data_IF_699931426644
#
_entry.id   IF_699931426644
#
_cell.length_a   1.000
_cell.length_b   1.000
_cell.length_c   1.000
_cell.angle_alpha   90.00
_cell.angle_beta   90.00
_cell.angle_gamma   90.00
#
_symmetry.space_group_name_H-M   'P 1'
#
loop_
_entity.id
_entity.type
_entity.pdbx_description
1 polymer ?
#
# COMPACT_ATOMS: atom_id res chain seq x y z
N UNK A 1 12.24 -12.51 26.91
CA UNK A 1 11.97 -11.47 26.08
C UNK A 1 12.63 -11.38 24.39
N UNK A 2 14.00 -11.92 24.77
CA UNK A 2 14.91 -12.33 23.20
C UNK A 2 14.22 -13.01 22.73
N UNK A 3 13.57 -14.20 23.11
CA UNK A 3 13.31 -15.34 22.08
C UNK A 3 11.75 -14.70 21.62
N UNK A 4 11.07 -14.06 22.06
CA UNK A 4 9.54 -13.52 21.12
C UNK A 4 10.42 -12.10 21.00
N UNK A 5 11.32 -11.19 21.10
CA UNK A 5 11.67 -10.55 19.45
C UNK A 5 12.18 -11.16 18.36
N UNK A 6 13.14 -12.54 18.52
CA UNK A 6 13.43 -13.26 17.54
C UNK A 6 12.27 -14.05 16.71
N UNK A 7 10.78 -14.11 17.31
CA UNK A 7 9.85 -15.00 16.73
C UNK A 7 9.16 -13.66 15.90
N UNK A 8 8.87 -12.21 16.67
CA UNK A 8 8.34 -11.67 15.42
C UNK A 8 9.28 -11.35 14.29
N UNK A 9 10.39 -10.81 14.32
CA UNK A 9 11.71 -10.48 13.48
C UNK A 9 11.16 -11.99 12.31
N UNK A 10 11.10 -12.81 12.64
CA UNK A 10 10.90 -14.40 11.64
C UNK A 10 9.41 -13.89 11.45
N UNK A 11 8.08 -13.33 11.95
CA UNK A 11 7.20 -13.30 11.17
C UNK A 11 6.93 -12.46 10.15
N UNK A 12 7.76 -10.98 10.67
CA UNK A 12 8.47 -10.13 9.34
C UNK A 12 8.98 -10.60 8.50
N UNK A 13 10.05 -11.83 8.72
CA UNK A 13 10.49 -12.14 7.05
C UNK A 13 9.80 -13.05 6.43
N UNK A 14 8.83 -13.91 7.36
CA UNK A 14 7.69 -14.85 6.86
C UNK A 14 7.16 -13.99 5.72
N UNK A 15 6.41 -12.87 5.84
CA UNK A 15 5.67 -11.82 5.47
C UNK A 15 6.28 -11.55 3.98
N UNK A 16 7.64 -10.92 4.33
CA UNK A 16 8.65 -10.70 3.18
C UNK A 16 8.35 -11.50 2.11
N UNK A 17 8.72 -12.72 2.36
CA UNK A 17 9.38 -13.83 1.63
C UNK A 17 7.85 -14.00 1.06
N UNK A 18 6.64 -14.20 1.23
CA UNK A 18 5.37 -14.51 1.10
C UNK A 18 4.44 -13.55 0.02
N UNK A 19 5.01 -11.85 0.04
CA UNK A 19 4.92 -10.96 -0.81
C UNK A 19 5.82 -10.87 -1.44
N UNK A 20 7.22 -11.29 -1.67
CA UNK A 20 8.01 -11.16 -2.88
C UNK A 20 7.38 -12.29 -3.93
N UNK A 21 7.48 -13.47 -3.32
CA UNK A 21 6.76 -15.08 -4.31
C UNK A 21 5.42 -14.55 -4.89
N UNK A 22 4.51 -13.61 -3.97
CA UNK A 22 3.11 -13.54 -4.59
C UNK A 22 3.33 -12.26 -5.98
N UNK A 23 4.61 -11.16 -5.40
CA UNK A 23 4.69 -10.31 -6.75
C UNK A 23 5.28 -10.63 -7.55
N UNK A 24 6.63 -12.04 -7.71
CA UNK A 24 6.60 -12.61 -9.40
C UNK A 24 5.82 -13.02 -9.64
N UNK A 25 4.51 -13.64 -9.36
CA UNK A 25 3.80 -14.46 -10.00
C UNK A 25 2.82 -12.97 -10.39
N UNK A 26 2.32 -12.16 -9.43
CA UNK A 26 1.55 -11.05 -10.13
C UNK A 26 2.67 -10.72 -11.33
N UNK A 27 3.60 -10.66 -11.39
CA UNK A 27 4.33 -9.46 -12.45
C UNK A 27 4.78 -10.50 -13.25
N UNK A 28 4.89 -11.74 -13.82
CA UNK A 28 5.02 -12.33 -14.38
C UNK A 28 3.55 -12.54 -15.55
N UNK A 29 2.62 -12.48 -14.45
CA UNK A 29 1.49 -12.83 -15.11
C UNK A 29 0.97 -11.48 -16.22
N UNK A 30 1.10 -10.48 -15.26
CA UNK A 30 1.01 -8.71 -16.01
C UNK A 30 1.64 -8.80 -17.18
N UNK A 31 2.87 -9.56 -17.42
CA UNK A 31 4.00 -9.64 -18.68
C UNK A 31 3.35 -10.15 -19.35
N UNK A 32 2.92 -11.76 -19.29
CA UNK A 32 2.02 -12.44 -20.37
C UNK A 32 1.29 -11.74 -20.77
N UNK A 33 0.59 -11.24 -20.17
CA UNK A 33 -1.02 -10.51 -20.37
C UNK A 33 -0.77 -9.28 -21.34
N UNK A 34 0.05 -8.70 -21.08
CA UNK A 34 0.58 -7.48 -21.99
C UNK A 34 1.00 -8.14 -23.17
N UNK A 35 1.93 -9.62 -23.48
CA UNK A 35 2.50 -9.73 -25.04
C UNK A 35 0.88 -10.17 -25.73
N UNK A 36 0.13 -9.84 -25.01
CA UNK A 36 -1.54 -10.64 -25.55
C UNK A 36 -2.23 -9.34 -26.06
N UNK A 37 -2.48 -7.95 -25.02
CA UNK A 37 -2.95 -7.04 -24.94
C UNK A 37 -2.76 -5.76 -25.80
N UNK A 38 -3.36 -5.34 -26.79
CA UNK A 38 -3.23 -4.08 -27.56
C UNK A 38 -3.04 -2.83 -26.38
N UNK A 39 -2.15 -2.24 -26.72
CA UNK A 39 -2.13 -0.93 -25.80
C UNK A 39 -3.06 -0.11 -25.26
N UNK A 40 -3.70 -0.14 -23.73
CA UNK A 40 -4.58 0.66 -23.76
C UNK A 40 -4.56 2.21 -23.02
N UNK A 41 -4.35 3.02 -23.30
CA UNK A 41 -4.48 4.44 -23.20
C UNK A 41 -5.49 4.89 -21.84
N UNK A 42 -5.53 4.18 -21.07
CA UNK A 42 -6.36 4.61 -19.49
C UNK A 42 -5.57 5.43 -18.82
N UNK A 43 -5.39 6.60 -19.43
CA UNK A 43 -5.04 7.65 -18.33
C UNK A 43 -5.59 7.39 -17.00
N UNK A 44 -5.30 6.47 -16.11
CA UNK A 44 -5.76 6.37 -14.76
C UNK A 44 -5.68 7.61 -14.14
N UNK A 45 -5.88 8.51 -13.97
CA UNK A 45 -6.06 9.91 -12.70
C UNK A 45 -5.64 9.10 -11.63
N UNK A 46 -4.75 10.63 -10.53
CA UNK A 46 -4.08 10.04 -9.25
C UNK A 46 -5.40 9.97 -8.39
N UNK A 47 -7.00 10.81 -8.49
CA UNK A 47 -7.96 10.49 -7.87
C UNK A 47 -8.84 9.27 -8.10
N UNK A 48 -8.86 8.77 -9.28
CA UNK A 48 -9.23 7.25 -9.78
C UNK A 48 -8.47 6.48 -8.80
N UNK A 49 -6.80 6.61 -8.75
CA UNK A 49 -5.85 5.73 -7.96
C UNK A 49 -6.49 5.76 -6.52
N UNK A 50 -6.85 7.18 -5.88
CA UNK A 50 -7.05 7.63 -4.77
C UNK A 50 -8.36 6.64 -4.61
N UNK A 51 -9.38 6.64 -5.14
CA UNK A 51 -10.54 6.29 -5.14
C UNK A 51 -10.63 4.84 -4.73
N UNK A 52 -9.93 4.18 -5.41
CA UNK A 52 -9.89 2.30 -5.66
C UNK A 52 -8.80 1.84 -4.21
N UNK A 53 -8.32 2.69 -3.98
CA UNK A 53 -6.98 2.54 -2.75
C UNK A 53 -8.02 2.71 -1.59
N UNK A 54 -8.96 3.76 -1.87
CA UNK A 54 -10.07 4.27 -0.39
C UNK A 54 -10.94 3.04 -0.42
N UNK A 55 -11.48 2.41 -2.00
CA UNK A 55 -12.58 1.46 -1.81
C UNK A 55 -11.74 0.17 -1.01
N UNK A 56 -10.55 -0.19 -1.71
CA UNK A 56 -10.59 -1.09 -0.88
C UNK A 56 -9.45 -0.84 0.20
N UNK A 57 -9.59 -0.14 0.86
CA UNK A 57 -9.37 0.12 2.00
C UNK A 57 -10.26 -0.27 3.22
N UNK A 58 -11.99 0.52 2.78
CA UNK A 58 -13.18 0.04 2.87
C UNK A 58 -13.33 -1.62 2.73
N UNK A 59 -13.13 -1.84 1.83
CA UNK A 59 -13.04 -3.53 1.46
C UNK A 59 -12.55 -3.85 2.57
N UNK A 60 -11.28 -3.93 2.96
CA UNK A 60 -10.37 -4.41 3.56
C UNK A 60 -10.66 -4.43 5.41
N UNK A 61 -11.04 -3.14 5.66
CA UNK A 61 -12.18 -3.00 7.00
C UNK A 61 -13.43 -3.83 6.99
N UNK A 62 -13.89 -3.93 6.34
CA UNK A 62 -15.16 -4.98 5.82
C UNK A 62 -15.15 -6.52 6.45
N UNK A 63 -13.92 -6.66 5.31
CA UNK A 63 -13.75 -8.01 5.68
C UNK A 63 -13.09 -8.35 7.02
N UNK A 64 -12.20 -7.41 7.74
CA UNK A 64 -11.78 -7.35 9.08
C UNK A 64 -13.00 -7.50 9.98
N UNK A 65 -13.72 -6.82 10.19
CA UNK A 65 -15.26 -6.35 10.64
C UNK A 65 -15.70 -7.80 10.71
N UNK A 66 -16.04 -8.67 9.80
CA UNK A 66 -16.55 -9.77 8.93
C UNK A 66 -16.00 -10.91 9.98
N UNK A 67 -15.17 -10.88 9.97
CA UNK A 67 -14.45 -11.81 10.57
C UNK A 67 -14.25 -11.79 12.28
N UNK A 68 -14.49 -10.48 12.64
CA UNK A 68 -14.40 -10.19 14.11
C UNK A 68 -15.75 -10.55 14.37
N UNK A 69 -16.67 -10.32 13.83
CA UNK A 69 -18.54 -10.80 14.03
C UNK A 69 -18.44 -12.28 14.06
N UNK A 70 -18.31 -13.07 13.03
CA UNK A 70 -18.06 -14.13 12.62
C UNK A 70 -17.10 -15.33 13.48
N UNK A 71 -15.54 -14.81 13.73
CA UNK A 71 -14.95 -15.63 14.41
C UNK A 71 -13.89 -14.84 15.10
N UNK A 72 -14.17 -14.53 15.96
CA UNK A 72 -13.09 -13.69 16.37
C UNK A 72 -11.77 -13.54 16.89
N UNK A 73 -11.79 -15.20 16.99
CA UNK A 73 -10.79 -16.64 17.86
C UNK A 73 -9.34 -16.41 16.53
N UNK A 74 -10.16 -16.12 15.49
CA UNK A 74 -9.08 -16.07 14.60
C UNK A 74 -8.26 -14.79 14.18
N UNK A 75 -8.59 -14.19 14.49
CA UNK A 75 -7.87 -12.72 14.43
C UNK A 75 -6.76 -12.88 15.62
N UNK A 76 -7.45 -13.60 16.45
CA UNK A 76 -6.34 -13.81 18.03
C UNK A 76 -4.45 -14.52 17.37
N UNK A 77 -5.09 -15.20 16.25
CA UNK A 77 -3.95 -16.21 15.86
C UNK A 77 -3.07 -15.28 14.81
N UNK A 78 -1.77 -15.33 15.22
CA UNK A 78 -0.98 -14.59 14.98
C UNK A 78 -0.54 -15.24 13.60
N UNK A 79 -0.71 -16.59 12.88
CA UNK A 79 -0.24 -16.74 11.79
C UNK A 79 -1.33 -16.46 11.13
N UNK A 80 -2.63 -16.41 11.57
CA UNK A 80 -3.86 -15.84 9.84
C UNK A 80 -3.21 -14.19 10.47
N UNK A 81 -3.06 -13.13 10.95
CA UNK A 81 -3.19 -12.24 11.26
C UNK A 81 -2.07 -12.03 9.96
N UNK A 82 -0.70 -12.51 10.44
CA UNK A 82 0.92 -12.02 9.27
C UNK A 82 0.33 -12.87 8.05
N UNK A 83 0.06 -14.01 7.67
CA UNK A 83 -0.11 -14.70 6.23
C UNK A 83 -0.78 -14.24 5.56
N UNK A 84 -1.99 -13.95 6.41
CA UNK A 84 -3.35 -13.44 5.09
C UNK A 84 -3.92 -11.87 5.20
N UNK A 85 -3.95 -11.55 6.81
CA UNK A 85 -4.28 -10.15 6.51
C UNK A 85 -3.71 -9.15 6.41
N UNK A 86 -2.38 -9.31 6.74
CA UNK A 86 -1.05 -8.16 6.67
C UNK A 86 -0.93 -9.03 4.78
N UNK A 87 -0.29 -10.06 4.54
CA UNK A 87 -0.94 -9.59 2.19
C UNK A 87 -1.87 -9.24 1.94
N UNK A 88 -3.18 -9.68 2.36
CA UNK A 88 -4.37 -8.56 1.81
C UNK A 88 -4.11 -7.16 1.91
N UNK A 89 -3.75 -6.79 2.95
CA UNK A 89 -3.20 -5.18 3.05
C UNK A 89 -2.37 -5.22 2.31
N UNK A 90 -1.11 -5.62 2.18
CA UNK A 90 0.17 -4.93 1.10
C UNK A 90 0.07 -5.47 0.01
N UNK A 91 -0.70 -6.72 -0.56
CA UNK A 91 -0.78 -6.89 -2.38
C UNK A 91 -1.26 -5.62 -3.11
N UNK A 92 -2.22 -5.00 -2.62
CA UNK A 92 -2.83 -3.88 -3.55
C UNK A 92 -1.42 -3.00 -3.80
N UNK A 93 -0.53 -2.72 -2.93
CA UNK A 93 0.52 -1.82 -3.18
C UNK A 93 1.86 -2.53 -3.89
N UNK A 94 1.93 -3.80 -3.77
CA UNK A 94 2.67 -4.59 -4.91
C UNK A 94 2.67 -4.39 -6.66
N UNK A 95 0.98 -4.64 -6.47
CA UNK A 95 0.39 -4.66 -7.75
C UNK A 95 0.49 -3.20 -8.32
N UNK A 96 0.43 -2.08 -7.34
CA UNK A 96 0.59 -0.61 -8.08
C UNK A 96 2.20 -0.94 -8.20
N UNK A 97 3.45 -0.86 -7.64
CA UNK A 97 3.84 -1.25 -7.96
C UNK A 97 4.59 -2.08 -9.41
N UNK A 98 4.15 -3.18 -9.91
CA UNK A 98 4.20 -3.51 -10.92
C UNK A 98 3.56 -2.96 -12.20
N UNK A 99 2.44 -2.56 -11.77
CA UNK A 99 1.76 -1.39 -12.91
C UNK A 99 2.69 -0.43 -13.13
N UNK A 100 3.61 0.50 -12.03
CA UNK A 100 4.14 1.36 -12.45
C UNK A 100 5.42 1.14 -12.94
N UNK A 101 5.83 -0.25 -13.15
CA UNK A 101 7.49 -0.99 -13.55
C UNK A 101 7.01 -0.79 -15.46
N UNK A 102 5.50 -1.37 -15.22
CA UNK A 102 5.01 -1.92 -16.99
C UNK A 102 4.40 -0.38 -17.75
N UNK A 103 3.92 0.21 -16.81
CA UNK A 103 2.90 1.73 -17.58
C UNK A 103 4.22 3.06 -17.38
N UNK A 104 4.65 3.28 -18.31
CA UNK A 104 5.68 4.19 -18.06
C UNK A 104 5.25 5.37 -17.69
N UNK A 105 3.83 5.73 -17.93
CA UNK A 105 2.93 6.79 -17.82
C UNK A 105 2.20 7.16 -16.46
N UNK A 106 1.99 5.72 -15.86
CA UNK A 106 2.47 5.62 -14.10
C UNK A 106 2.81 6.36 -13.59
N UNK A 107 4.16 5.66 -14.15
CA UNK A 107 5.63 5.94 -13.66
C UNK A 107 6.20 7.47 -13.36
N UNK A 108 5.90 7.74 -14.77
CA UNK A 108 5.98 9.42 -14.96
C UNK A 108 4.99 10.13 -14.09
N UNK A 109 4.02 9.89 -13.48
CA UNK A 109 2.83 10.66 -12.61
C UNK A 109 3.39 10.57 -11.16
N UNK A 110 3.84 9.11 -10.90
CA UNK A 110 5.08 9.25 -9.65
C UNK A 110 6.07 9.96 -9.44
N UNK A 111 6.42 9.91 -10.38
CA UNK A 111 7.76 10.92 -10.36
C UNK A 111 7.86 12.50 -10.37
N UNK A 112 6.77 12.90 -11.09
CA UNK A 112 6.55 14.46 -11.16
C UNK A 112 5.86 14.29 -9.97
N UNK A 113 6.82 15.57 -9.07
CA UNK A 113 5.75 16.07 -7.73
C UNK A 113 4.88 16.87 -7.62
N UNK A 114 4.04 16.17 -7.27
CA UNK A 114 2.39 16.47 -7.13
C UNK A 114 2.20 17.69 -5.60
N UNK A 115 2.17 18.76 -5.79
CA UNK A 115 1.89 19.73 -4.25
C UNK A 115 0.57 18.84 -3.61
N UNK A 116 -0.66 18.37 -4.51
CA UNK A 116 -2.03 17.70 -4.11
C UNK A 116 -1.45 16.83 -3.40
N UNK A 117 -0.27 15.73 -3.51
CA UNK A 117 0.05 14.68 -2.79
C UNK A 117 0.78 14.88 -1.53
N UNK A 118 1.32 15.77 -1.75
CA UNK A 118 2.12 16.45 -0.53
C UNK A 118 1.30 16.90 0.61
N UNK A 119 0.67 17.63 0.34
CA UNK A 119 -0.57 18.08 1.45
C UNK A 119 -1.63 17.11 2.31
N UNK A 120 -2.22 16.60 0.79
CA UNK A 120 -2.85 15.06 1.33
C UNK A 120 -1.89 14.19 2.05
N UNK A 121 -1.00 13.78 1.78
CA UNK A 121 -0.16 13.03 2.66
C UNK A 121 0.30 13.52 4.26
N UNK A 122 0.08 14.85 4.34
CA UNK A 122 0.18 15.53 5.82
C UNK A 122 -0.91 15.48 6.47
N UNK A 123 -2.26 15.20 5.27
CA UNK A 123 -3.60 15.75 6.28
C UNK A 123 -3.94 14.17 6.79
N UNK A 124 -3.45 13.52 5.67
CA UNK A 124 -3.60 11.91 6.38
C UNK A 124 -2.91 11.46 7.55
N UNK A 125 -1.63 11.79 7.52
CA UNK A 125 -0.67 12.02 8.70
C UNK A 125 -1.28 12.68 9.95
N UNK A 126 -1.61 13.45 9.93
CA UNK A 126 -2.70 14.16 11.28
C UNK A 126 -3.65 13.14 11.20
N UNK A 127 -4.66 12.89 10.39
CA UNK A 127 -5.94 12.37 10.85
C UNK A 127 -5.41 10.82 11.31
N UNK A 128 -3.87 10.33 10.94
CA UNK A 128 -3.39 8.85 11.79
C UNK A 128 -3.27 9.27 12.88
N UNK A 129 -2.37 10.71 13.29
CA UNK A 129 -1.81 11.20 14.48
C UNK A 129 -3.31 11.19 15.34
N UNK A 130 -4.41 11.73 14.77
CA UNK A 130 -5.30 12.23 15.65
C UNK A 130 -6.41 11.02 15.94
N UNK A 131 -6.55 9.79 14.85
CA UNK A 131 -6.98 8.35 15.46
C UNK A 131 -6.52 8.03 15.89
N UNK A 132 -5.15 7.70 16.66
CA UNK A 132 -4.24 7.43 17.61
C UNK A 132 -4.55 8.10 18.64
N UNK A 133 -4.64 9.22 18.88
CA UNK A 133 -5.00 10.16 20.37
C UNK A 133 -6.10 10.21 21.11
N UNK A 134 -6.76 9.98 19.72
CA UNK A 134 -8.43 10.41 20.37
C UNK A 134 -9.12 9.50 19.79
N UNK A 135 -8.67 8.07 19.54
CA UNK A 135 -9.22 6.77 19.09
C UNK A 135 -9.02 6.12 20.78
N UNK A 136 -10.16 5.93 21.58
CA UNK A 136 -10.68 5.95 22.28
C UNK A 136 -11.32 4.27 22.78
N UNK A 137 -10.65 3.13 22.29
CA UNK A 137 -10.72 2.22 22.27
C UNK A 137 -12.31 1.46 21.58
N UNK A 138 -12.86 2.43 21.09
CA UNK A 138 -14.41 2.19 20.34
C UNK A 138 -14.67 1.57 19.13
N UNK A 139 -15.45 0.70 19.10
CA UNK A 139 -15.42 -0.07 17.85
C UNK A 139 -14.58 0.32 16.50
N UNK A 140 -14.94 0.77 15.91
CA UNK A 140 -14.27 1.46 14.59
C UNK A 140 -13.03 2.23 14.78
N UNK A 141 -12.06 2.28 15.76
CA UNK A 141 -11.12 2.66 15.46
C UNK A 141 -9.94 1.77 14.42
N UNK A 142 -9.94 0.61 14.90
CA UNK A 142 -9.06 -0.37 13.64
C UNK A 142 -9.58 -0.33 12.07
N UNK A 143 -10.99 -0.19 12.32
CA UNK A 143 -11.52 0.01 10.68
C UNK A 143 -11.15 1.44 9.69
N UNK A 144 -11.38 2.23 10.42
CA UNK A 144 -10.58 3.43 10.46
C UNK A 144 -9.20 3.87 10.25
N UNK A 145 -8.44 3.50 10.91
CA UNK A 145 -6.69 3.01 11.06
C UNK A 145 -6.38 2.66 9.76
N UNK A 146 -7.22 1.04 9.07
CA UNK A 146 -6.65 0.70 7.67
C UNK A 146 -7.21 1.50 6.89
N UNK A 147 -8.01 2.28 7.05
CA UNK A 147 -8.36 3.13 5.55
C UNK A 147 -7.64 4.13 5.50
N UNK A 148 -7.29 5.01 6.34
CA UNK A 148 -6.52 6.04 6.78
C UNK A 148 -4.82 5.51 6.33
N UNK A 149 -4.71 4.57 6.76
CA UNK A 149 -2.95 3.76 6.25
C UNK A 149 -3.17 3.48 4.79
N UNK A 150 -4.28 2.92 4.39
CA UNK A 150 -4.24 2.55 2.39
C UNK A 150 -3.86 3.82 1.57
N UNK A 151 -4.85 5.05 2.24
CA UNK A 151 -4.47 5.33 1.30
C UNK A 151 -3.48 7.05 1.55
N UNK A 152 -2.68 6.97 2.83
CA UNK A 152 -1.29 7.65 3.22
C UNK A 152 -0.68 6.97 2.72
N UNK A 153 -0.50 5.57 2.67
CA UNK A 153 0.56 4.86 1.81
C UNK A 153 0.66 5.47 0.58
N UNK A 154 -0.50 5.14 -0.60
CA UNK A 154 -0.55 5.75 -1.61
C UNK A 154 -0.20 7.05 -2.10
N UNK A 155 -0.38 7.75 -1.49
CA UNK A 155 0.11 9.61 -1.72
C UNK A 155 1.28 9.33 -0.73
N UNK A 156 2.47 8.68 0.35
CA UNK A 156 3.06 8.53 0.38
C UNK A 156 4.01 8.21 -0.66
N UNK A 157 3.79 7.12 -1.33
CA UNK A 157 4.50 6.16 -2.49
C UNK A 157 4.81 7.45 -3.79
N UNK A 158 3.47 8.46 -3.69
CA UNK A 158 4.06 9.23 -4.78
C UNK A 158 5.04 10.74 -3.66
N UNK A 159 5.29 10.37 -3.15
CA UNK A 159 6.13 11.96 -2.35
C UNK A 159 7.57 11.34 -2.28
N UNK A 160 7.39 9.82 -1.79
CA UNK A 160 8.88 9.42 -1.75
C UNK A 160 9.24 9.18 -3.48
N UNK A 161 8.69 8.52 -4.17
CA UNK A 161 9.17 8.15 -5.57
C UNK A 161 9.74 9.88 -6.21
N UNK A 162 8.90 10.67 -6.18
CA UNK A 162 9.33 12.08 -6.44
C UNK A 162 10.29 12.85 -5.79
N UNK A 163 10.21 12.51 -4.81
CA UNK A 163 11.22 13.47 -4.09
C UNK A 163 13.01 12.30 -4.03
N UNK A 164 12.69 11.21 -4.53
CA UNK A 164 14.10 10.25 -4.42
C UNK A 164 14.52 10.31 -6.14
N UNK A 165 13.35 10.75 -7.31
CA UNK A 165 13.79 10.94 -8.21
C UNK A 165 14.88 12.59 -8.25
N UNK A 166 13.94 13.63 -7.70
CA UNK A 166 14.97 14.73 -7.61
C UNK A 166 16.16 14.83 -6.90
N UNK A 167 16.66 14.45 -5.88
CA UNK A 167 17.43 13.83 -5.00
C UNK A 167 18.61 13.16 -5.98
N UNK A 168 18.04 12.04 -6.51
CA UNK A 168 19.03 11.49 -7.56
C UNK A 168 19.74 11.92 -9.05
N UNK A 169 18.21 12.82 -9.64
CA UNK A 169 18.80 13.77 -10.75
C UNK A 169 19.75 15.13 -10.61
N UNK A 170 19.24 15.04 -8.94
CA UNK A 170 20.32 16.81 -8.54
C UNK A 170 21.63 16.88 -8.68
N UNK A 171 22.27 15.12 -9.00
CA UNK A 171 24.01 15.35 -9.49
C UNK A 171 23.97 15.48 -10.99
N UNK A 172 22.95 15.25 -11.71
CA UNK A 172 22.80 15.18 -13.26
C UNK A 172 22.43 16.16 -13.90
N UNK A 173 22.04 17.66 -12.79
CA UNK A 173 21.64 18.79 -14.10
C UNK A 173 23.39 19.38 -14.80
N UNK A 174 23.95 18.82 -15.10
CA UNK A 174 25.30 19.02 -15.83
C UNK A 174 25.08 18.13 -17.50
N UNK A 175 24.28 17.00 -17.63
CA UNK A 175 24.36 17.06 -19.07
C UNK A 175 22.55 17.06 -19.57
N UNK A 176 21.93 18.21 -19.46
CA UNK A 176 21.11 18.49 -20.47
C UNK A 176 21.52 19.46 -21.36
#
# INVERSE_FOLDING_TARGET
TLAWELISHLWFLLVLVILTTVSIGIFTWFQKRQKTSKPRPAAISLAKLSLIFFLLGVGYAAIRRTIFIVYPAILSDGMFNFIVMQTLFYVPFFILGALAFIHPELKARFTTPSRGCTLGAATAFIAYLLNQRYGSGDAWMYETESVITMVMGLWMVNVVFSLGHRLLNFQSARVT
#
